data_IF_760189784303
#
_entry.id   IF_760189784303
#
_cell.length_a   1.000
_cell.length_b   1.000
_cell.length_c   1.000
_cell.angle_alpha   90.00
_cell.angle_beta   90.00
_cell.angle_gamma   90.00
#
_symmetry.space_group_name_H-M   'P 1'
#
loop_
_entity.id
_entity.type
_entity.pdbx_description
1 polymer ?
#
# COMPACT_ATOMS: atom_id res chain seq x y z
N UNK A 1 -5.41 -46.64 7.59
CA UNK A 1 -4.17 -46.58 7.35
C UNK A 1 -3.22 -47.62 8.10
N UNK A 2 -2.47 -48.23 7.79
CA UNK A 2 -1.31 -49.11 8.55
C UNK A 2 -0.87 -48.09 9.60
N UNK A 3 -0.57 -47.75 10.84
CA UNK A 3 -0.37 -47.42 12.29
C UNK A 3 0.86 -46.39 11.15
N UNK A 4 1.96 -47.01 10.77
CA UNK A 4 3.10 -46.71 10.61
C UNK A 4 2.93 -45.91 9.60
N UNK A 5 2.22 -45.66 8.58
CA UNK A 5 2.16 -44.81 7.09
C UNK A 5 1.62 -43.61 7.90
N UNK A 6 1.10 -43.42 9.01
CA UNK A 6 0.06 -42.49 9.43
C UNK A 6 1.09 -41.66 10.31
N UNK A 7 2.44 -42.65 10.77
CA UNK A 7 3.22 -41.71 11.98
C UNK A 7 4.29 -40.68 10.97
N UNK A 8 4.55 -42.01 9.63
CA UNK A 8 5.12 -41.53 8.61
C UNK A 8 5.11 -39.75 7.93
N UNK A 9 3.79 -40.35 7.60
CA UNK A 9 3.65 -38.68 7.24
C UNK A 9 2.87 -37.38 8.31
N UNK A 10 2.48 -37.70 9.52
CA UNK A 10 3.07 -36.76 10.36
C UNK A 10 4.37 -36.08 11.00
N UNK A 11 5.17 -37.06 10.65
CA UNK A 11 6.79 -36.33 10.55
C UNK A 11 7.19 -35.86 9.82
N UNK A 12 6.30 -36.35 8.14
CA UNK A 12 6.86 -34.86 7.29
C UNK A 12 6.29 -34.01 7.32
N UNK A 13 5.01 -33.74 8.00
CA UNK A 13 4.17 -32.54 8.13
C UNK A 13 4.94 -31.66 9.18
N UNK A 14 5.44 -32.22 10.51
CA UNK A 14 6.00 -31.76 11.44
C UNK A 14 7.40 -30.91 11.42
N UNK A 15 8.34 -31.89 10.38
CA UNK A 15 9.23 -30.64 9.40
C UNK A 15 8.99 -29.66 8.79
N UNK A 16 7.80 -29.80 7.87
CA UNK A 16 6.89 -28.52 7.40
C UNK A 16 6.51 -27.47 8.15
N UNK A 17 6.62 -27.77 9.37
CA UNK A 17 6.43 -26.18 10.24
C UNK A 17 7.45 -25.57 10.63
N UNK A 18 8.80 -26.04 10.41
CA UNK A 18 9.60 -24.91 10.30
C UNK A 18 9.49 -23.90 9.21
N UNK A 19 9.27 -24.66 7.97
CA UNK A 19 9.42 -23.59 7.03
C UNK A 19 7.96 -22.56 6.70
N UNK A 20 6.64 -23.11 7.98
CA UNK A 20 5.31 -22.07 7.84
C UNK A 20 6.06 -20.95 8.88
N UNK A 21 6.56 -21.31 10.03
CA UNK A 21 7.45 -20.44 11.20
C UNK A 21 8.53 -19.32 10.38
N UNK A 22 9.03 -19.54 8.94
CA UNK A 22 9.88 -18.55 8.14
C UNK A 22 9.01 -18.06 7.56
N UNK A 23 8.26 -18.36 6.70
CA UNK A 23 7.16 -17.48 5.75
C UNK A 23 6.33 -16.86 6.69
N UNK A 24 5.91 -17.32 8.17
CA UNK A 24 5.54 -16.31 8.98
C UNK A 24 6.16 -14.97 9.45
N UNK A 25 7.42 -14.74 9.69
CA UNK A 25 8.45 -14.28 9.57
C UNK A 25 8.87 -13.38 8.60
N UNK A 26 8.58 -13.86 7.55
CA UNK A 26 8.81 -12.71 5.96
C UNK A 26 7.64 -12.23 5.62
N UNK A 27 6.50 -12.61 6.50
CA UNK A 27 5.36 -11.96 6.26
C UNK A 27 5.08 -11.08 7.17
N UNK A 28 5.75 -10.84 8.23
CA UNK A 28 5.69 -9.69 9.33
C UNK A 28 6.72 -8.35 8.86
N UNK A 29 7.84 -9.37 8.37
CA UNK A 29 8.87 -7.96 7.80
C UNK A 29 8.41 -7.45 6.46
N UNK A 30 7.57 -8.10 5.97
CA UNK A 30 6.96 -7.34 4.62
C UNK A 30 5.98 -6.76 4.95
N UNK A 31 4.90 -6.80 6.22
CA UNK A 31 4.73 -5.77 6.76
C UNK A 31 5.08 -4.52 7.52
N UNK A 32 6.27 -5.23 7.85
CA UNK A 32 6.85 -3.93 8.05
C UNK A 32 7.32 -2.57 6.95
N UNK A 33 8.07 -3.61 5.56
CA UNK A 33 8.33 -2.88 4.68
C UNK A 33 7.27 -1.86 4.40
N UNK A 34 5.83 -2.56 3.96
CA UNK A 34 4.70 -1.79 4.00
C UNK A 34 4.61 -0.29 4.69
N UNK A 35 4.81 -0.43 6.23
CA UNK A 35 4.17 0.91 7.15
C UNK A 35 5.57 1.86 6.34
N UNK A 36 6.94 1.48 6.28
CA UNK A 36 8.15 2.31 5.83
C UNK A 36 7.56 2.95 4.67
N UNK A 37 7.25 2.10 4.11
CA UNK A 37 6.50 2.57 2.55
C UNK A 37 5.88 3.43 2.60
N UNK A 38 4.35 3.58 3.24
CA UNK A 38 3.51 4.24 3.56
C UNK A 38 4.13 5.65 4.04
N UNK A 39 4.83 5.51 5.79
CA UNK A 39 5.54 6.84 6.08
C UNK A 39 6.57 7.46 5.05
N UNK A 40 7.02 6.62 4.32
CA UNK A 40 7.78 7.33 3.13
C UNK A 40 6.77 8.18 1.94
N UNK A 41 5.89 7.80 1.53
CA UNK A 41 5.32 8.31 1.10
C UNK A 41 4.47 9.71 1.59
N UNK A 42 4.10 9.98 2.67
CA UNK A 42 3.87 11.23 3.70
C UNK A 42 5.26 12.09 3.23
N UNK A 43 6.14 11.35 3.96
CA UNK A 43 6.93 12.38 4.05
C UNK A 43 7.50 13.23 2.37
N UNK A 44 7.46 12.48 1.62
CA UNK A 44 7.56 13.10 0.30
C UNK A 44 6.26 13.87 -0.42
N UNK A 45 5.25 13.52 0.55
CA UNK A 45 4.28 14.28 0.14
C UNK A 45 4.51 15.99 0.26
N UNK A 46 4.91 15.46 2.00
CA UNK A 46 5.27 16.98 2.68
C UNK A 46 5.98 18.19 1.94
N UNK A 47 7.32 16.95 1.63
CA UNK A 47 8.12 17.88 0.85
C UNK A 47 7.75 18.32 -0.51
N UNK A 48 7.05 17.57 -1.11
CA UNK A 48 6.24 18.30 -2.52
C UNK A 48 5.43 19.13 -2.16
N UNK A 49 5.34 19.42 -1.30
CA UNK A 49 3.80 20.62 -0.81
C UNK A 49 4.86 21.96 -0.46
N UNK A 50 6.11 21.66 0.20
CA UNK A 50 7.24 22.85 0.75
C UNK A 50 7.77 23.31 -0.74
N UNK A 51 8.15 22.54 -1.15
CA UNK A 51 8.77 23.04 -3.10
C UNK A 51 7.89 23.69 -3.54
N UNK A 52 6.10 23.03 -3.99
CA UNK A 52 5.47 24.05 -4.51
C UNK A 52 5.07 25.29 -3.60
N UNK A 53 5.29 25.48 -2.11
CA UNK A 53 4.97 26.48 -1.61
C UNK A 53 6.68 27.45 -1.74
N UNK A 54 7.87 26.94 -2.01
CA UNK A 54 9.08 27.66 -2.69
C UNK A 54 8.67 28.27 -3.88
N UNK A 55 8.10 27.34 -4.90
CA UNK A 55 7.70 27.99 -6.20
C UNK A 55 6.79 28.96 -6.27
N UNK A 56 5.89 29.06 -5.66
CA UNK A 56 5.18 30.18 -5.33
C UNK A 56 5.35 31.37 -5.10
N UNK A 57 6.26 31.38 -4.06
CA UNK A 57 7.45 32.43 -3.46
C UNK A 57 8.25 33.05 -4.60
N UNK A 58 8.67 31.90 -5.19
CA UNK A 58 9.73 32.60 -6.67
C UNK A 58 8.94 33.46 -7.61
N UNK A 59 7.50 32.93 -7.91
CA UNK A 59 6.50 33.45 -8.51
C UNK A 59 6.24 34.51 -8.53
N UNK A 60 5.71 34.72 -7.23
CA UNK A 60 5.37 36.27 -6.63
C UNK A 60 6.44 37.33 -6.77
N UNK A 61 7.57 36.50 -6.27
CA UNK A 61 8.67 38.16 -6.26
C UNK A 61 9.34 38.32 -7.47
N UNK A 62 9.33 37.14 -8.58
CA UNK A 62 9.17 37.43 -9.98
C UNK A 62 8.51 38.24 -11.14
N UNK A 63 7.59 38.62 -10.26
CA UNK A 63 6.14 39.56 -10.66
C UNK A 63 6.50 40.12 -10.10
N UNK A 64 6.77 40.72 -8.99
CA UNK A 64 6.88 42.08 -8.15
C UNK A 64 8.46 42.73 -8.92
N UNK A 65 9.40 42.03 -8.69
CA UNK A 65 10.44 42.92 -10.01
C UNK A 65 10.07 43.32 -10.97
N UNK A 66 9.56 42.20 -12.03
CA UNK A 66 9.03 42.49 -13.26
C UNK A 66 8.39 43.93 -13.13
N UNK A 67 7.21 43.71 -12.55
CA UNK A 67 6.34 45.15 -12.25
C UNK A 67 7.00 46.53 -11.95
N UNK A 68 7.59 46.48 -10.65
CA UNK A 68 8.95 47.09 -10.53
C UNK A 68 9.80 47.95 -11.37
N UNK A 69 10.11 47.32 -12.93
CA UNK A 69 10.46 47.37 -13.74
C UNK A 69 9.86 48.09 -14.77
N UNK A 70 9.04 47.72 -14.82
CA UNK A 70 7.92 48.50 -15.85
C UNK A 70 7.86 50.29 -15.34
N UNK A 71 7.73 50.44 -13.91
CA UNK A 71 6.81 51.49 -13.50
C UNK A 71 8.44 52.40 -13.38
N UNK A 72 9.58 51.72 -13.12
CA UNK A 72 10.77 52.52 -13.43
C UNK A 72 11.57 53.31 -14.64
N UNK A 73 10.36 52.57 -15.59
CA UNK A 73 10.68 53.30 -17.45
C UNK A 73 9.73 54.04 -17.31
N UNK A 74 8.88 54.19 -16.69
CA UNK A 74 7.25 55.19 -17.21
C UNK A 74 7.59 56.24 -16.24
N UNK A 75 8.16 57.16 -15.41
CA UNK A 75 8.52 58.12 -14.44
C UNK A 75 10.09 58.66 -14.11
N UNK A 76 10.21 58.66 -15.97
CA UNK A 76 11.63 58.98 -16.18
C UNK A 76 11.20 61.03 -16.90
N UNK A 77 10.12 60.66 -16.56
CA UNK A 77 9.53 62.58 -16.34
C UNK A 77 9.06 63.00 -15.75
N UNK A 78 9.57 63.86 -14.50
CA UNK A 78 9.18 64.81 -13.89
C UNK A 78 9.79 64.41 -12.33
N UNK A 79 10.18 65.10 -11.55
CA UNK A 79 10.74 66.15 -10.36
C UNK A 79 12.16 65.22 -9.88
N UNK A 80 13.27 65.60 -10.68
CA UNK A 80 14.70 66.18 -9.45
C UNK A 80 14.20 66.98 -8.06
N UNK A 81 14.17 66.33 -6.94
CA UNK A 81 13.99 67.25 -5.44
C UNK A 81 14.03 66.15 -4.31
N UNK A 82 15.08 66.14 -3.72
CA UNK A 82 15.77 65.85 -2.30
C UNK A 82 15.56 64.50 -2.06
N UNK A 83 16.40 63.62 -1.23
CA UNK A 83 17.06 63.02 -0.44
C UNK A 83 15.56 62.47 0.96
N UNK A 84 15.77 60.96 0.76
CA UNK A 84 16.23 60.82 2.24
C UNK A 84 16.25 58.82 1.92
N UNK A 85 17.50 58.73 2.97
CA UNK A 85 18.05 57.14 2.52
C UNK A 85 16.95 55.78 2.53
N UNK A 86 18.27 55.23 1.76
CA UNK A 86 17.66 53.57 2.24
C UNK A 86 17.22 53.04 1.10
N UNK A 87 17.35 52.81 -0.03
CA UNK A 87 17.52 51.91 -1.08
C UNK A 87 18.22 51.68 -2.21
N UNK A 88 19.34 51.16 -2.14
CA UNK A 88 20.20 51.64 -3.60
C UNK A 88 19.26 50.29 -4.14
N UNK A 89 18.73 51.52 -5.39
CA UNK A 89 18.64 50.45 -6.48
C UNK A 89 19.10 49.28 -6.79
N UNK A 90 18.72 48.04 -7.26
CA UNK A 90 19.64 47.40 -7.65
C UNK A 90 20.14 47.96 -9.12
N UNK A 91 21.36 47.75 -9.68
CA UNK A 91 21.91 48.19 -11.35
C UNK A 91 20.97 46.84 -12.27
N UNK A 92 20.15 47.83 -13.50
CA UNK A 92 19.74 46.37 -13.94
C UNK A 92 20.44 45.44 -14.25
N UNK A 93 21.98 45.35 -14.37
CA UNK A 93 22.49 44.24 -14.86
C UNK A 93 22.02 42.78 -13.42
N UNK A 94 22.68 43.85 -12.12
CA UNK A 94 21.94 42.77 -10.88
C UNK A 94 21.18 41.92 -10.32
N UNK A 95 19.79 43.59 -11.40
CA UNK A 95 18.30 42.76 -10.82
C UNK A 95 17.23 42.22 -12.56
N UNK A 96 18.66 41.94 -13.29
CA UNK A 96 18.88 40.84 -14.59
C UNK A 96 18.91 39.53 -14.23
N UNK A 97 20.14 39.75 -13.11
CA UNK A 97 21.14 38.18 -12.66
C UNK A 97 20.51 37.45 -11.42
N UNK A 98 19.80 38.58 -11.05
CA UNK A 98 18.98 38.15 -9.18
C UNK A 98 17.59 37.54 -10.00
N UNK A 99 16.30 38.11 -10.70
CA UNK A 99 15.36 37.56 -11.55
C UNK A 99 15.47 35.83 -12.48
N UNK A 100 16.70 36.12 -13.16
CA UNK A 100 17.51 34.43 -13.78
C UNK A 100 17.80 33.68 -12.74
N UNK A 101 18.10 33.78 -11.47
CA UNK A 101 18.40 33.43 -10.57
C UNK A 101 16.88 32.72 -9.83
N UNK A 102 16.12 33.36 -9.73
CA UNK A 102 14.85 33.11 -8.64
C UNK A 102 13.75 32.57 -10.05
N UNK A 103 14.02 32.62 -11.40
CA UNK A 103 13.65 31.30 -12.45
C UNK A 103 14.15 30.40 -12.74
N UNK A 104 15.28 30.05 -12.57
CA UNK A 104 16.07 28.74 -12.03
C UNK A 104 15.51 27.90 -10.84
N UNK A 105 15.63 28.79 -10.07
CA UNK A 105 15.16 28.13 -8.67
C UNK A 105 13.40 27.73 -8.85
N UNK A 106 12.66 28.72 -9.37
CA UNK A 106 11.21 28.05 -9.58
C UNK A 106 10.96 27.26 -10.37
N UNK A 107 12.15 26.96 -11.27
CA UNK A 107 11.58 26.10 -12.43
C UNK A 107 11.88 24.81 -12.06
N UNK A 108 13.63 24.76 -11.39
CA UNK A 108 14.03 23.41 -10.18
C UNK A 108 13.21 22.69 -9.87
N UNK A 109 12.23 23.59 -8.56
CA UNK A 109 11.85 23.55 -7.11
C UNK A 109 10.35 22.75 -8.03
N UNK A 110 9.51 23.08 -9.06
CA UNK A 110 8.58 23.20 -9.66
C UNK A 110 9.11 22.01 -10.16
N UNK A 111 10.22 21.70 -10.78
CA UNK A 111 10.38 20.17 -10.95
C UNK A 111 10.47 19.17 -10.16
N UNK A 112 11.11 19.18 -9.44
CA UNK A 112 11.48 18.61 -8.15
C UNK A 112 10.12 18.10 -7.69
N UNK A 113 9.32 19.24 -7.27
CA UNK A 113 7.98 19.44 -6.62
C UNK A 113 7.30 18.22 -7.43
N UNK A 114 7.09 17.97 -8.70
CA UNK A 114 6.68 17.05 -9.36
C UNK A 114 7.23 15.83 -9.66
N UNK A 115 8.33 15.45 -9.52
CA UNK A 115 8.85 14.03 -9.26
C UNK A 115 8.98 13.16 -8.14
N UNK A 116 8.62 14.07 -7.11
CA UNK A 116 8.75 13.64 -5.46
C UNK A 116 7.27 13.23 -5.56
N UNK A 117 5.86 14.34 -5.92
CA UNK A 117 4.78 13.46 -6.18
C UNK A 117 4.57 11.99 -6.50
N UNK A 118 5.18 12.05 -8.13
CA UNK A 118 4.78 11.07 -8.58
C UNK A 118 5.52 9.67 -7.84
N UNK A 119 6.79 10.11 -7.10
CA UNK A 119 7.65 9.02 -6.19
C UNK A 119 6.77 8.25 -5.17
N UNK A 120 6.02 9.81 -4.49
CA UNK A 120 5.36 9.36 -3.53
C UNK A 120 4.04 8.66 -4.15
N UNK A 121 2.96 8.71 -5.27
CA UNK A 121 2.20 8.09 -5.49
C UNK A 121 2.60 6.82 -6.16
N UNK A 122 3.74 5.87 -6.67
CA UNK A 122 4.38 5.01 -7.12
C UNK A 122 4.36 4.24 -5.67
N UNK A 123 5.38 5.04 -4.50
CA UNK A 123 5.47 3.84 -3.12
C UNK A 123 4.53 3.50 -2.67
N UNK A 124 2.97 4.81 -2.45
CA UNK A 124 2.33 4.36 -2.35
C UNK A 124 1.16 3.02 -3.29
N UNK A 125 1.29 2.91 -4.38
CA UNK A 125 0.88 2.19 -4.86
C UNK A 125 1.51 0.56 -4.79
N UNK A 126 2.88 0.54 -4.61
CA UNK A 126 3.59 -0.44 -4.24
C UNK A 126 3.30 -0.93 -2.79
N UNK A 127 2.85 -0.06 -1.68
CA UNK A 127 2.47 -0.79 -0.42
C UNK A 127 1.31 -1.29 -0.14
N UNK A 128 -0.10 -0.80 -1.16
CA UNK A 128 -0.90 -1.53 -1.42
C UNK A 128 -0.78 -3.05 -2.17
N UNK A 129 0.17 -3.18 -3.04
CA UNK A 129 0.43 -4.42 -3.85
C UNK A 129 0.92 -5.26 -2.76
N UNK A 130 1.64 -4.67 -2.03
CA UNK A 130 2.27 -5.34 -0.85
C UNK A 130 1.87 -5.79 0.22
N UNK A 131 0.45 -4.97 0.90
CA UNK A 131 -0.53 -5.60 1.02
C UNK A 131 -1.44 -7.34 0.77
N UNK A 132 -1.76 -6.85 -0.11
CA UNK A 132 -2.64 -7.83 -1.14
C UNK A 132 -1.69 -9.08 -1.03
N UNK A 133 -0.63 -8.93 -1.08
CA UNK A 133 0.53 -10.23 -1.39
C UNK A 133 0.47 -10.71 -0.01
N UNK A 134 0.78 -9.94 0.99
CA UNK A 134 0.93 -10.24 2.46
C UNK A 134 0.01 -11.17 2.87
N UNK A 135 -1.55 -10.10 3.11
CA UNK A 135 -3.07 -10.94 3.36
C UNK A 135 -3.10 -11.86 2.42
N UNK A 136 -2.86 -12.48 1.27
CA UNK A 136 -2.73 -13.88 0.63
C UNK A 136 -1.79 -14.91 1.19
N UNK A 137 -0.82 -14.81 1.46
CA UNK A 137 0.08 -15.18 1.83
C UNK A 137 -0.09 -15.79 3.31
N UNK A 138 -0.71 -14.62 4.04
CA UNK A 138 -1.29 -15.32 5.44
C UNK A 138 -2.45 -15.91 5.52
N UNK A 139 -3.38 -16.17 4.49
CA UNK A 139 -4.45 -16.75 4.10
C UNK A 139 -3.97 -18.50 3.67
N UNK A 140 -3.09 -18.48 3.11
CA UNK A 140 -2.17 -19.73 2.78
C UNK A 140 -1.86 -20.62 3.65
N UNK A 141 -0.88 -20.05 4.64
CA UNK A 141 -0.16 -19.76 6.23
C UNK A 141 -1.72 -20.34 7.14
N UNK A 142 -2.44 -20.06 7.21
CA UNK A 142 -3.97 -20.36 7.92
C UNK A 142 -4.62 -21.60 7.32
N UNK A 143 -4.36 -21.65 6.26
CA UNK A 143 -4.94 -22.96 5.55
C UNK A 143 -4.15 -24.40 6.08
N UNK A 144 -2.83 -23.76 5.86
CA UNK A 144 -1.49 -25.08 6.21
C UNK A 144 -1.74 -25.55 7.88
N UNK A 145 -2.03 -24.76 8.50
CA UNK A 145 -2.29 -24.81 9.72
C UNK A 145 -3.38 -25.65 10.32
N UNK A 146 -4.68 -25.53 9.36
CA UNK A 146 -5.66 -26.28 9.47
C UNK A 146 -5.48 -27.49 9.10
N UNK A 147 -4.78 -27.79 7.75
CA UNK A 147 -4.51 -29.31 7.45
C UNK A 147 -3.56 -30.00 8.35
N UNK A 148 -2.79 -29.39 8.92
CA UNK A 148 -2.07 -30.16 10.57
C UNK A 148 -2.68 -29.84 11.42
N UNK A 149 -3.46 -29.25 12.07
CA UNK A 149 -4.15 -29.64 12.82
C UNK A 149 -5.24 -31.11 12.41
N UNK A 150 -5.57 -31.35 11.85
CA UNK A 150 -6.21 -32.55 10.96
C UNK A 150 -5.28 -33.70 10.85
N UNK A 151 -3.79 -33.70 10.68
CA UNK A 151 -2.90 -34.61 10.50
C UNK A 151 -2.77 -35.08 11.55
N UNK A 152 -2.09 -34.03 12.67
CA UNK A 152 -1.62 -34.36 13.87
C UNK A 152 -2.88 -34.72 15.10
N UNK A 153 -3.62 -34.79 14.96
CA UNK A 153 -4.68 -34.70 15.84
C UNK A 153 -4.73 -34.13 17.33
N UNK A 154 -4.14 -32.89 17.30
CA UNK A 154 -3.77 -32.13 18.07
C UNK A 154 -5.10 -30.51 17.94
N UNK A 155 -6.21 -30.72 18.10
CA UNK A 155 -7.18 -29.68 18.18
C UNK A 155 -6.68 -28.54 19.63
N UNK A 156 -6.15 -27.55 19.38
CA UNK A 156 -6.23 -26.53 20.00
C UNK A 156 -7.21 -25.74 19.28
N UNK A 157 -8.46 -26.24 19.27
CA UNK A 157 -9.50 -25.56 18.81
C UNK A 157 -9.79 -24.11 18.88
N UNK A 158 -9.49 -23.60 19.88
CA UNK A 158 -9.25 -22.08 20.05
C UNK A 158 -8.54 -21.10 19.39
N UNK A 159 -7.53 -22.31 19.17
CA UNK A 159 -6.16 -21.35 17.91
C UNK A 159 -7.05 -21.06 16.67
N UNK A 160 -7.79 -22.58 16.29
CA UNK A 160 -8.38 -22.21 15.22
C UNK A 160 -9.69 -21.70 14.60
N UNK A 161 -10.17 -21.53 16.42
CA UNK A 161 -11.48 -20.84 15.99
C UNK A 161 -10.91 -19.23 16.01
N UNK A 162 -10.41 -18.32 16.48
CA UNK A 162 -9.91 -17.01 16.57
C UNK A 162 -9.88 -16.25 15.59
N UNK A 163 -9.77 -16.87 14.26
CA UNK A 163 -9.84 -15.65 13.22
C UNK A 163 -10.99 -15.97 12.81
N UNK A 164 -12.03 -14.72 13.84
CA UNK A 164 -12.98 -13.96 13.07
C UNK A 164 -12.98 -13.45 11.48
N UNK A 165 -13.66 -13.79 10.13
CA UNK A 165 -13.54 -13.13 9.36
C UNK A 165 -13.32 -11.84 9.40
N UNK A 166 -13.76 -11.08 10.39
CA UNK A 166 -13.55 -9.39 10.66
C UNK A 166 -12.31 -9.44 11.24
N UNK A 167 -11.67 -10.15 11.96
CA UNK A 167 -10.64 -10.03 13.02
C UNK A 167 -8.83 -10.94 11.63
N UNK A 168 -9.24 -11.24 10.75
CA UNK A 168 -8.48 -11.48 9.71
C UNK A 168 -7.64 -10.49 8.88
N UNK A 169 -6.19 -10.69 8.57
CA UNK A 169 -5.96 -9.56 7.67
C UNK A 169 -6.37 -9.28 7.12
N UNK A 170 -7.38 -10.00 5.98
CA UNK A 170 -8.15 -9.75 4.72
C UNK A 170 -9.82 -8.58 5.33
N UNK A 171 -9.89 -9.38 6.45
CA UNK A 171 -11.71 -8.95 7.03
C UNK A 171 -11.04 -7.33 7.53
N UNK A 172 -9.76 -6.93 8.17
CA UNK A 172 -9.79 -6.08 8.76
C UNK A 172 -9.64 -4.85 7.36
N UNK A 173 -8.67 -5.03 6.34
CA UNK A 173 -8.37 -4.85 5.18
C UNK A 173 -9.82 -4.10 4.36
N UNK A 174 -10.40 -5.40 4.47
CA UNK A 174 -12.04 -5.49 3.60
C UNK A 174 -12.94 -4.35 3.58
N UNK A 175 -12.81 -4.19 5.08
CA UNK A 175 -13.93 -3.56 6.55
C UNK A 175 -12.90 -1.67 6.06
N UNK A 176 -11.97 -1.35 6.11
CA UNK A 176 -11.37 -0.12 5.73
C UNK A 176 -10.28 0.25 4.80
N UNK A 177 -9.70 0.10 4.36
CA UNK A 177 -8.56 0.68 3.30
C UNK A 177 -9.04 -0.25 1.75
N UNK A 178 -9.49 -1.39 1.87
CA UNK A 178 -9.97 -2.13 0.86
C UNK A 178 -11.07 -0.76 0.50
N UNK A 179 -12.43 -1.31 1.37
CA UNK A 179 -13.50 -0.52 0.88
C UNK A 179 -13.28 0.84 0.32
N UNK A 180 -12.84 1.97 0.99
CA UNK A 180 -12.63 2.95 0.55
C UNK A 180 -11.96 3.32 -0.69
N UNK A 181 -10.74 2.23 -1.04
CA UNK A 181 -10.35 2.11 -2.51
C UNK A 181 -10.79 1.34 -3.54
N UNK A 182 -11.40 0.38 -3.20
CA UNK A 182 -11.79 -1.03 -4.08
C UNK A 182 -13.21 -1.01 -4.20
N UNK A 183 -14.29 -0.72 -3.11
CA UNK A 183 -15.54 -1.12 -3.42
C UNK A 183 -16.14 -0.98 -4.44
N UNK A 184 -15.79 -0.07 -5.78
CA UNK A 184 -16.25 -0.06 -6.67
C UNK A 184 -15.94 -1.21 -7.91
N UNK A 185 -14.95 -2.25 -7.45
CA UNK A 185 -14.93 -3.36 -8.19
C UNK A 185 -15.87 -4.30 -7.66
N UNK A 186 -16.24 -4.96 -9.04
CA UNK A 186 -16.68 -6.12 -9.07
C UNK A 186 -16.22 -7.22 -8.02
N UNK A 187 -14.76 -7.43 -8.23
CA UNK A 187 -13.84 -8.29 -7.79
C UNK A 187 -13.64 -7.93 -6.29
N UNK A 188 -14.15 -7.01 -5.67
CA UNK A 188 -13.94 -6.70 -4.26
C UNK A 188 -15.14 -7.14 -3.57
N UNK A 189 -16.23 -6.96 -3.84
CA UNK A 189 -17.33 -7.22 -4.01
C UNK A 189 -17.70 -8.88 -3.58
N UNK A 190 -17.46 -9.35 -4.78
CA UNK A 190 -16.97 -10.69 -4.75
C UNK A 190 -15.90 -11.06 -3.84
N UNK A 191 -15.25 -10.62 -3.41
CA UNK A 191 -13.82 -11.17 -2.56
C UNK A 191 -14.77 -10.92 -1.10
N UNK A 192 -15.34 -10.37 -0.37
CA UNK A 192 -16.32 -10.76 0.63
C UNK A 192 -17.17 -11.66 1.19
N UNK A 193 -17.75 -11.44 -0.10
CA UNK A 193 -18.49 -13.34 -0.47
C UNK A 193 -17.44 -14.63 -0.32
N UNK A 194 -16.57 -14.86 -0.96
CA UNK A 194 -15.95 -16.04 -0.55
C UNK A 194 -14.92 -15.82 0.12
N UNK A 195 -14.81 -14.69 0.82
CA UNK A 195 -14.24 -14.74 2.12
C UNK A 195 -15.16 -15.17 3.39
N UNK A 196 -16.76 -14.73 3.64
CA UNK A 196 -17.16 -15.33 4.42
C UNK A 196 -17.29 -17.11 4.39
N UNK A 197 -17.48 -17.21 3.09
CA UNK A 197 -17.75 -18.82 3.07
C UNK A 197 -16.50 -19.38 3.16
N UNK A 198 -15.07 -19.05 3.20
CA UNK A 198 -14.03 -19.52 3.35
C UNK A 198 -13.78 -19.94 4.53
N UNK A 199 -14.60 -19.05 5.63
CA UNK A 199 -14.14 -18.98 6.58
C UNK A 199 -15.39 -19.59 7.14
N UNK A 200 -16.36 -20.15 7.11
CA UNK A 200 -17.50 -21.12 7.23
C UNK A 200 -17.52 -22.40 7.26
N UNK A 201 -16.58 -22.67 5.87
CA UNK A 201 -16.29 -24.12 5.79
C UNK A 201 -14.96 -24.45 6.66
N UNK A 202 -14.15 -24.14 7.22
CA UNK A 202 -13.06 -23.68 8.21
C UNK A 202 -13.89 -24.66 9.43
N UNK A 203 -14.81 -23.10 10.21
CA UNK A 203 -15.34 -23.35 11.19
C UNK A 203 -16.14 -24.93 11.28
N UNK A 204 -17.23 -24.79 10.32
CA UNK A 204 -17.90 -25.93 9.98
C UNK A 204 -16.83 -27.28 10.37
N UNK A 205 -15.75 -27.14 9.53
CA UNK A 205 -14.48 -28.66 9.39
C UNK A 205 -14.54 -29.26 11.24
N UNK A 206 -13.98 -27.61 11.77
CA UNK A 206 -13.33 -27.56 13.32
C UNK A 206 -14.41 -27.63 14.04
N UNK A 207 -15.43 -27.53 14.02
CA UNK A 207 -16.82 -28.21 15.02
C UNK A 207 -17.32 -29.30 14.75
N UNK A 208 -17.27 -30.23 13.23
CA UNK A 208 -17.37 -31.29 12.95
C UNK A 208 -16.36 -31.69 13.65
N UNK A 209 -15.43 -31.83 13.43
CA UNK A 209 -13.98 -32.22 14.00
C UNK A 209 -13.94 -33.32 12.99
N UNK A 210 -12.73 -33.20 12.36
CA UNK A 210 -12.41 -34.45 11.08
C UNK A 210 -11.96 -35.40 11.78
N UNK A 211 -12.15 -35.59 12.45
CA UNK A 211 -11.61 -37.41 13.30
C UNK A 211 -13.48 -38.05 13.10
N UNK A 212 -14.07 -37.50 13.08
CA UNK A 212 -15.84 -38.03 13.23
C UNK A 212 -15.84 -38.22 12.21
N UNK A 213 -15.57 -37.63 10.60
CA UNK A 213 -15.79 -37.82 9.27
C UNK A 213 -15.47 -38.83 8.72
N UNK A 214 -16.28 -39.45 7.54
CA UNK A 214 -15.70 -40.48 7.11
C UNK A 214 -14.78 -39.45 5.70
N UNK A 215 -14.25 -40.58 5.33
CA UNK A 215 -13.27 -39.81 4.19
C UNK A 215 -13.55 -39.10 2.98
N UNK A 216 -14.95 -39.67 3.02
CA UNK A 216 -15.41 -38.30 1.56
C UNK A 216 -16.62 -37.48 2.19
N UNK A 217 -16.79 -37.58 3.40
CA UNK A 217 -16.98 -36.03 3.62
C UNK A 217 -16.29 -35.32 4.13
N UNK A 218 -14.58 -35.56 4.57
CA UNK A 218 -13.34 -34.70 4.93
C UNK A 218 -13.11 -34.35 3.70
N UNK A 219 -13.17 -35.30 2.46
CA UNK A 219 -12.45 -34.75 1.19
C UNK A 219 -13.48 -33.97 0.63
N UNK A 220 -14.98 -34.16 0.90
CA UNK A 220 -15.58 -33.07 -0.05
C UNK A 220 -15.61 -31.76 0.60
N UNK A 221 -15.35 -31.31 2.31
CA UNK A 221 -15.41 -29.77 2.83
C UNK A 221 -13.28 -29.97 2.50
N UNK A 222 -12.37 -30.33 2.15
CA UNK A 222 -11.16 -29.99 1.71
C UNK A 222 -11.11 -29.73 0.57
N UNK A 223 -11.53 -30.06 -0.05
CA UNK A 223 -11.98 -29.89 -1.85
C UNK A 223 -12.92 -28.49 -2.08
N UNK A 224 -14.31 -27.66 -1.28
CA UNK A 224 -14.89 -27.09 -1.35
C UNK A 224 -13.96 -25.75 -0.69
N UNK A 225 -12.90 -25.72 0.49
CA UNK A 225 -12.18 -25.48 0.74
C UNK A 225 -10.67 -24.86 -0.20
N UNK A 226 -10.76 -25.74 -0.71
CA UNK A 226 -9.10 -25.43 -2.18
C UNK A 226 -10.26 -24.58 -2.69
N UNK A 227 -11.27 -24.72 -3.30
CA UNK A 227 -11.99 -24.31 -4.49
C UNK A 227 -12.02 -22.55 -4.17
N UNK A 228 -12.58 -22.32 -2.73
CA UNK A 228 -12.81 -21.15 -2.38
C UNK A 228 -11.13 -20.39 -2.27
N UNK A 229 -10.31 -21.45 -1.58
CA UNK A 229 -9.05 -20.21 -1.77
C UNK A 229 -8.61 -20.08 -2.93
N UNK A 230 -8.45 -20.96 -4.16
CA UNK A 230 -8.55 -20.35 -5.17
C UNK A 230 -9.10 -19.36 -5.79
N UNK A 231 -10.53 -19.12 -5.68
CA UNK A 231 -11.16 -17.99 -6.20
C UNK A 231 -10.66 -16.95 -5.39
N UNK A 232 -10.47 -16.40 -3.49
CA UNK A 232 -9.81 -15.76 -3.07
C UNK A 232 -8.64 -15.71 -3.74
N UNK A 233 -7.74 -16.07 -3.94
CA UNK A 233 -6.60 -15.53 -5.01
C UNK A 233 -6.29 -15.25 -6.12
N UNK A 234 -7.44 -15.28 -6.89
CA UNK A 234 -7.73 -14.91 -8.19
C UNK A 234 -8.39 -13.64 -7.82
N UNK A 235 -9.18 -13.34 -6.82
CA UNK A 235 -9.68 -12.41 -6.80
C UNK A 235 -8.73 -11.00 -6.24
N UNK A 236 -8.18 -11.49 -5.29
CA UNK A 236 -7.35 -10.73 -5.08
C UNK A 236 -6.24 -10.37 -6.02
N UNK A 237 -6.19 -10.70 -6.96
CA UNK A 237 -5.22 -11.27 -7.89
C UNK A 237 -5.75 -10.04 -8.99
N UNK A 238 -7.02 -10.02 -9.23
CA UNK A 238 -7.96 -9.41 -10.13
C UNK A 238 -7.47 -7.46 -9.65
N UNK A 239 -7.93 -7.35 -8.05
CA UNK A 239 -7.66 -6.20 -7.45
C UNK A 239 -5.84 -5.43 -8.00
N UNK A 240 -5.01 -6.63 -7.30
CA UNK A 240 -3.51 -5.91 -7.62
C UNK A 240 -2.97 -5.51 -8.62
N UNK A 241 -4.06 -6.89 -9.64
CA UNK A 241 -3.68 -6.26 -11.29
C UNK A 241 -4.38 -4.58 -11.93
N UNK A 242 -5.62 -4.64 -11.06
CA UNK A 242 -6.23 -2.90 -10.83
C UNK A 242 -5.10 -2.38 -10.35
N UNK A 243 -4.45 -2.24 -9.10
CA UNK A 243 -3.46 -1.25 -8.95
C UNK A 243 -2.13 -1.20 -9.31
N UNK A 244 -1.69 -2.15 -10.81
CA UNK A 244 -0.76 -2.12 -11.29
C UNK A 244 -1.00 -1.32 -12.35
N UNK A 245 -2.45 -0.92 -12.56
CA UNK A 245 -2.80 -0.18 -13.83
C UNK A 245 -2.37 0.95 -13.39
N UNK A 246 -3.23 1.67 -12.44
CA UNK A 246 -3.10 2.45 -12.14
C UNK A 246 -1.66 3.15 -11.45
N UNK A 247 -1.00 2.23 -11.20
CA UNK A 247 0.60 2.95 -11.33
C UNK A 247 1.30 2.84 -12.80
N UNK A 248 1.10 1.96 -13.39
CA UNK A 248 1.61 2.62 -14.93
C UNK A 248 1.08 4.18 -15.37
N UNK A 249 -0.81 4.17 -14.93
CA UNK A 249 -1.13 5.59 -15.57
C UNK A 249 -0.43 6.60 -14.66
N UNK A 250 0.18 6.66 -13.68
CA UNK A 250 1.02 7.64 -13.01
C UNK A 250 2.29 7.77 -13.18
N UNK A 251 2.99 6.91 -13.86
CA UNK A 251 4.18 7.19 -14.87
C UNK A 251 4.37 7.07 -16.19
N UNK A 252 3.44 7.29 -16.80
CA UNK A 252 3.18 8.01 -18.27
C UNK A 252 3.19 9.47 -18.13
#
# INVERSE_FOLDING_TARGET
MAPESKEKLQYVYRLQQSKLVSIGHLTENLSGIRSSLESFCDEQRELASELESCTNRCRVTIRRLEQKGNKGNSNKEENAGNDDEEYRALSPARKKSFLHTLREVHDTSSSVAGKIYRLSSAHKYSAELLDLSVIMVKHFLWRERVFMAIILGGYDSEVLKQVSIRSCALGRWYDDRGKKAYSHLPAYRSLGEVHSRYHDVINELVDKGAERMTFSELAAELTKLEVLGQQLVGLIGQIQHHVALLQDLQTD
#
